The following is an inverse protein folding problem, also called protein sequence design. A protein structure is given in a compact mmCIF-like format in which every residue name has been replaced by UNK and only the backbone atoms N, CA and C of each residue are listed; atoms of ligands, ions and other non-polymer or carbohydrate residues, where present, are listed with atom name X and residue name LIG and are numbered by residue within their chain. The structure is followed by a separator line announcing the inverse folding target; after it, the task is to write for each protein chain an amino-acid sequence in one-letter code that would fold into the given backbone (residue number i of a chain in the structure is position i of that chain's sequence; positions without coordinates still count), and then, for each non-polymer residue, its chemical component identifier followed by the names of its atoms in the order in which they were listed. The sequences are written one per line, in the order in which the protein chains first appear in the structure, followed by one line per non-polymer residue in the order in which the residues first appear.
data_IF_801028148882
#
_entry.id   IF_801028148882
#
_cell.length_a   1.000
_cell.length_b   1.000
_cell.length_c   1.000
_cell.angle_alpha   90.00
_cell.angle_beta   90.00
_cell.angle_gamma   90.00
#
_symmetry.space_group_name_H-M   'P 1'
#
loop_
_entity.id
_entity.type
_entity.pdbx_description
1 polymer ?
#
# COMPACT_ATOMS: atom_id res chain seq x y z
N UNK A 1 26.04 8.39 11.28
CA UNK A 1 24.91 8.19 9.73
C UNK A 1 24.95 6.28 9.81
N UNK A 2 23.51 5.91 10.17
CA UNK A 2 23.25 4.56 9.56
C UNK A 2 23.47 4.26 8.43
N UNK A 3 24.73 3.21 8.32
CA UNK A 3 24.68 2.59 7.00
C UNK A 3 23.95 1.43 6.63
N UNK A 4 23.57 0.77 5.77
CA UNK A 4 22.80 -0.51 6.07
C UNK A 4 23.31 -0.90 4.54
N UNK A 5 24.20 -1.89 5.10
CA UNK A 5 24.98 -2.83 4.09
C UNK A 5 24.04 -4.50 3.81
N UNK A 6 23.68 -4.74 3.28
CA UNK A 6 23.25 -6.27 2.85
C UNK A 6 24.93 -6.63 1.98
N UNK A 7 25.06 -8.08 2.84
CA UNK A 7 25.97 -8.82 2.31
C UNK A 7 25.28 -10.01 1.29
N UNK A 8 25.55 -9.84 -0.02
CA UNK A 8 25.32 -11.16 -0.83
C UNK A 8 27.43 -11.04 -0.88
N UNK A 9 27.04 -12.98 -1.14
CA UNK A 9 28.88 -13.73 -1.18
C UNK A 9 28.51 -14.11 -2.48
N UNK A 10 29.40 -13.36 -3.93
CA UNK A 10 29.95 -14.49 -4.65
C UNK A 10 31.31 -13.74 -5.19
N UNK A 11 32.24 -14.46 -5.57
CA UNK A 11 33.65 -13.95 -6.43
C UNK A 11 33.59 -13.80 -7.40
N UNK A 12 34.84 -12.80 -7.48
CA UNK A 12 35.11 -11.99 -8.63
C UNK A 12 35.79 -12.07 -9.78
N UNK A 13 35.69 -11.15 -10.78
CA UNK A 13 37.20 -10.88 -11.36
C UNK A 13 37.09 -9.59 -12.14
N UNK A 14 38.22 -8.92 -12.66
CA UNK A 14 38.55 -8.20 -14.00
C UNK A 14 38.07 -6.55 -14.18
N UNK A 15 38.64 -5.52 -13.83
CA UNK A 15 39.03 -4.82 -14.62
C UNK A 15 38.85 -4.04 -15.90
N UNK A 16 39.11 -2.91 -16.05
CA UNK A 16 39.28 -1.01 -16.35
C UNK A 16 39.36 -1.10 -17.32
N UNK A 17 39.68 0.23 -17.92
CA UNK A 17 39.01 1.64 -17.54
C UNK A 17 39.40 2.74 -18.62
N UNK A 18 38.54 4.05 -18.71
CA UNK A 18 39.09 5.26 -19.72
C UNK A 18 38.04 6.20 -19.11
N UNK A 19 38.61 6.85 -18.09
CA UNK A 19 39.03 9.00 -18.82
C UNK A 19 37.77 9.75 -18.99
N UNK A 20 38.33 11.24 -18.01
CA UNK A 20 37.44 12.33 -18.23
C UNK A 20 38.28 13.23 -19.08
N UNK A 21 36.85 13.71 -18.92
CA UNK A 21 36.81 15.74 -19.34
C UNK A 21 35.79 16.30 -19.52
N UNK A 22 35.21 17.69 -18.24
CA UNK A 22 36.47 18.77 -18.01
C UNK A 22 35.56 20.06 -18.52
N UNK A 23 35.00 20.67 -17.74
CA UNK A 23 34.80 22.28 -17.44
C UNK A 23 33.61 22.41 -18.33
N UNK A 24 33.02 24.09 -18.45
CA UNK A 24 33.07 24.85 -17.36
C UNK A 24 31.84 25.51 -17.12
N UNK A 25 31.40 26.39 -16.15
CA UNK A 25 30.30 27.69 -15.69
C UNK A 25 29.48 28.17 -16.85
N UNK A 26 28.63 28.88 -16.19
CA UNK A 26 28.23 30.16 -15.91
C UNK A 26 27.14 30.65 -15.09
N UNK A 27 27.47 31.54 -14.60
CA UNK A 27 26.64 32.33 -13.14
C UNK A 27 26.10 33.27 -14.20
N UNK A 28 24.99 34.08 -13.11
CA UNK A 28 24.10 35.10 -13.49
C UNK A 28 22.89 35.38 -12.44
N UNK A 29 23.10 35.23 -11.26
CA UNK A 29 22.09 36.80 -10.65
C UNK A 29 20.96 36.56 -10.49
N UNK A 30 20.31 37.60 -9.52
CA UNK A 30 19.38 38.67 -9.51
C UNK A 30 18.05 38.25 -8.72
N UNK A 31 17.62 38.50 -6.94
CA UNK A 31 16.52 39.44 -6.59
C UNK A 31 15.40 38.46 -6.77
N UNK A 32 15.12 38.31 -5.03
CA UNK A 32 13.80 38.49 -4.47
C UNK A 32 13.38 39.74 -4.28
N UNK A 33 12.26 40.14 -4.40
CA UNK A 33 11.51 40.72 -3.13
C UNK A 33 10.48 40.00 -2.41
N UNK A 34 10.41 40.46 -0.88
CA UNK A 34 9.11 41.09 -0.13
C UNK A 34 8.18 40.00 0.04
N UNK A 35 7.59 40.24 0.93
CA UNK A 35 5.62 39.75 1.67
C UNK A 35 5.55 41.25 1.93
N UNK A 36 4.35 41.27 2.26
CA UNK A 36 3.95 42.52 3.39
C UNK A 36 2.84 41.74 4.19
N UNK A 37 2.73 42.31 5.21
CA UNK A 37 2.12 41.84 6.32
C UNK A 37 0.99 42.93 6.53
N UNK A 38 -0.12 42.58 7.73
CA UNK A 38 -0.74 43.53 7.87
C UNK A 38 -2.13 43.98 7.18
N UNK A 39 -3.22 43.01 8.10
CA UNK A 39 -4.62 43.81 8.75
C UNK A 39 -5.25 43.39 9.68
N UNK A 40 -5.41 43.29 10.73
CA UNK A 40 -6.41 42.85 11.65
C UNK A 40 -8.09 42.96 11.24
N UNK A 41 -8.87 42.08 11.54
CA UNK A 41 -10.26 42.26 12.22
C UNK A 41 -11.12 41.45 13.17
N UNK A 42 -10.74 42.23 14.74
CA UNK A 42 -11.46 41.28 15.55
C UNK A 42 -12.75 41.42 15.87
N UNK A 43 -13.91 40.31 16.01
CA UNK A 43 -15.09 40.30 15.91
C UNK A 43 -15.40 38.82 16.61
N UNK A 44 -15.90 39.04 18.26
CA UNK A 44 -16.18 38.43 19.09
C UNK A 44 -17.89 37.90 19.04
N UNK A 45 -18.34 36.65 18.93
CA UNK A 45 -19.74 36.60 19.51
C UNK A 45 -19.80 35.15 20.14
N UNK A 46 -20.46 35.06 20.82
CA UNK A 46 -20.83 33.89 21.46
C UNK A 46 -21.94 33.03 21.47
N UNK A 47 -22.11 31.82 21.41
CA UNK A 47 -23.51 30.97 21.68
C UNK A 47 -23.47 29.93 22.22
N UNK A 48 -23.72 29.55 23.51
CA UNK A 48 -23.65 28.22 24.85
C UNK A 48 -25.12 27.52 24.01
N UNK A 49 -24.43 26.48 23.95
CA UNK A 49 -25.97 24.85 24.16
C UNK A 49 -25.23 23.47 24.42
N UNK A 50 -24.57 23.13 25.97
CA UNK A 50 -25.92 22.37 26.93
C UNK A 50 -25.95 20.95 26.20
N UNK A 51 -24.84 20.06 26.63
CA UNK A 51 -24.85 18.89 26.90
C UNK A 51 -25.33 18.29 28.33
N UNK A 52 -26.58 17.57 28.69
CA UNK A 52 -27.15 17.00 29.57
C UNK A 52 -26.20 15.54 30.12
N UNK A 53 -25.86 15.61 31.47
CA UNK A 53 -25.61 14.89 31.81
C UNK A 53 -26.62 14.07 32.62
N UNK A 54 -26.43 12.11 32.04
CA UNK A 54 -27.03 11.53 33.12
C UNK A 54 -26.32 10.49 33.44
N UNK A 55 -25.66 10.49 34.77
CA UNK A 55 -25.24 9.23 35.58
C UNK A 55 -26.36 8.41 35.66
N UNK A 56 -25.92 7.09 35.94
CA UNK A 56 -26.77 6.34 37.09
C UNK A 56 -26.45 4.71 37.23
N UNK A 57 -25.76 5.07 38.45
CA UNK A 57 -24.89 3.65 39.36
C UNK A 57 -26.64 2.92 39.12
N UNK A 58 -25.11 1.78 39.21
CA UNK A 58 -25.91 0.30 40.06
C UNK A 58 -24.69 -0.10 40.29
N UNK A 59 -24.55 -0.65 41.37
CA UNK A 59 -23.13 -1.58 42.52
C UNK A 59 -23.85 -2.47 42.86
N UNK A 60 -22.86 -3.70 43.19
CA UNK A 60 -23.34 -4.30 44.12
C UNK A 60 -24.38 -5.74 44.28
N UNK A 61 -23.71 -7.05 43.98
CA UNK A 61 -23.48 -7.92 45.02
C UNK A 61 -22.24 -8.95 44.92
N UNK A 62 -21.95 -8.89 46.18
CA UNK A 62 -21.21 -9.79 46.60
C UNK A 62 -21.37 -11.19 46.98
N UNK A 63 -20.54 -12.51 46.49
CA UNK A 63 -20.75 -13.99 47.47
C UNK A 63 -19.69 -14.60 47.57
N UNK A 64 -19.06 -14.72 48.25
CA UNK A 64 -17.46 -15.33 48.99
C UNK A 64 -17.73 -17.00 47.95
N UNK A 65 -16.08 -17.61 47.71
CA UNK A 65 -15.71 -18.36 48.69
C UNK A 65 -13.99 -18.58 48.57
N UNK A 66 -13.42 -18.86 49.29
CA UNK A 66 -11.99 -19.20 49.13
C UNK A 66 -11.39 -20.20 48.81
N UNK A 67 -10.24 -20.33 48.07
CA UNK A 67 -9.27 -20.93 48.26
C UNK A 67 -9.58 -22.75 48.76
N UNK A 68 -8.66 -23.53 47.74
CA UNK A 68 -8.03 -24.76 48.55
C UNK A 68 -6.65 -25.12 47.24
N UNK A 69 -5.57 -25.15 47.94
CA UNK A 69 -4.19 -25.23 46.78
C UNK A 69 -4.16 -27.30 47.47
N UNK A 70 -3.87 -27.44 46.16
CA UNK A 70 -3.32 -29.14 46.71
C UNK A 70 -2.44 -29.45 44.72
N UNK A 71 -1.22 -29.37 45.18
CA UNK A 71 0.28 -29.74 44.37
C UNK A 71 -0.32 -31.43 45.07
N UNK A 72 0.11 -32.06 43.96
CA UNK A 72 0.31 -33.69 43.70
C UNK A 72 1.08 -34.00 42.37
N UNK A 73 2.35 -34.28 42.73
CA UNK A 73 2.66 -34.57 41.27
C UNK A 73 2.63 -36.20 41.13
N UNK A 74 2.52 -36.35 40.22
CA UNK A 74 3.22 -37.64 39.23
C UNK A 74 3.49 -37.68 38.06
N UNK A 75 4.85 -38.69 38.11
CA UNK A 75 5.37 -39.12 37.26
C UNK A 75 4.94 -39.77 36.44
N UNK A 76 5.29 -39.23 34.83
CA UNK A 76 4.92 -39.85 33.27
C UNK A 76 6.16 -41.09 33.49
N UNK A 77 5.51 -42.00 33.48
CA UNK A 77 6.24 -43.07 32.96
C UNK A 77 5.72 -43.68 31.52
N UNK A 78 6.64 -44.05 30.74
CA UNK A 78 6.99 -44.79 29.09
C UNK A 78 5.66 -45.49 28.76
N UNK A 79 5.71 -45.31 27.19
CA UNK A 79 5.20 -46.03 26.56
C UNK A 79 3.43 -46.70 26.35
N UNK A 80 2.85 -46.45 25.48
CA UNK A 80 2.23 -47.12 24.34
C UNK A 80 1.40 -46.25 23.00
N UNK A 81 1.78 -46.50 21.84
CA UNK A 81 1.42 -45.69 20.41
C UNK A 81 0.14 -46.57 20.70
N UNK A 82 -0.76 -45.10 20.85
CA UNK A 82 -2.21 -45.72 20.87
C UNK A 82 -2.73 -44.68 19.50
N UNK A 83 -2.80 -45.34 18.08
CA UNK A 83 -3.31 -45.13 16.75
C UNK A 83 -4.74 -45.01 17.28
N UNK A 84 -5.22 -43.20 17.47
CA UNK A 84 -6.56 -42.62 17.52
C UNK A 84 -6.84 -42.89 16.21
N UNK A 85 -8.04 -43.65 15.96
CA UNK A 85 -8.89 -43.14 14.90
C UNK A 85 -9.95 -42.02 14.68
N UNK A 86 -8.98 -41.44 13.72
CA UNK A 86 -9.73 -40.01 13.59
C UNK A 86 -11.33 -40.09 13.66
N UNK A 87 -12.14 -39.23 14.37
CA UNK A 87 -13.67 -40.10 13.76
C UNK A 87 -14.16 -38.61 12.90
N UNK A 88 -14.95 -38.45 12.21
CA UNK A 88 -15.76 -38.11 11.00
C UNK A 88 -15.87 -36.60 11.52
N UNK A 89 -15.64 -36.20 12.28
CA UNK A 89 -16.08 -34.70 12.59
C UNK A 89 -14.71 -33.89 13.10
N UNK A 90 -14.04 -33.90 12.79
CA UNK A 90 -12.77 -32.75 13.10
C UNK A 90 -13.29 -31.56 11.96
N UNK A 91 -14.12 -30.64 12.50
CA UNK A 91 -14.25 -29.20 11.80
C UNK A 91 -12.99 -28.37 12.09
N UNK A 92 -12.25 -28.43 10.77
CA UNK A 92 -11.13 -27.62 10.87
C UNK A 92 -11.24 -26.34 11.43
N UNK A 93 -10.87 -26.20 12.88
CA UNK A 93 -11.13 -24.75 13.03
C UNK A 93 -10.23 -23.71 12.04
N UNK A 94 -10.92 -22.52 11.73
CA UNK A 94 -10.12 -21.58 10.25
C UNK A 94 -9.02 -21.63 10.85
N UNK A 95 -7.98 -21.55 10.20
CA UNK A 95 -6.50 -21.24 10.32
C UNK A 95 -6.71 -19.89 10.76
N UNK A 96 -6.39 -18.92 12.40
CA UNK A 96 -6.34 -17.98 12.71
C UNK A 96 -4.61 -17.91 12.68
N UNK A 97 -4.38 -16.42 12.67
CA UNK A 97 -2.93 -16.02 12.78
C UNK A 97 -3.55 -14.68 13.30
N UNK A 98 -3.21 -14.16 14.69
CA UNK A 98 -3.06 -13.23 15.73
C UNK A 98 -4.73 -12.42 15.76
N UNK A 99 -5.38 -13.83 15.69
CA UNK A 99 -6.92 -13.61 15.89
C UNK A 99 -7.72 -13.19 14.09
N UNK A 100 -7.02 -13.22 13.30
CA UNK A 100 -7.47 -12.70 11.77
C UNK A 100 -7.69 -14.36 11.48
N UNK A 101 -8.92 -14.91 11.10
CA UNK A 101 -9.38 -16.06 10.97
C UNK A 101 -8.68 -15.89 8.92
N UNK A 102 -8.02 -16.72 8.17
CA UNK A 102 -7.49 -16.64 7.03
C UNK A 102 -8.54 -16.78 6.25
N UNK A 103 -8.17 -16.56 4.73
CA UNK A 103 -9.62 -16.62 3.94
C UNK A 103 -8.78 -17.52 2.94
N UNK A 104 -9.53 -18.39 2.27
CA UNK A 104 -9.21 -18.83 1.02
C UNK A 104 -9.54 -18.79 0.08
N UNK A 105 -8.31 -18.99 -0.93
CA UNK A 105 -8.67 -18.37 -2.63
C UNK A 105 -10.32 -18.95 -2.57
N UNK A 106 -10.68 -20.25 -2.51
CA UNK A 106 -11.39 -20.57 -2.47
C UNK A 106 -13.21 -19.76 -3.15
N UNK A 107 -12.93 -18.69 -1.80
CA UNK A 107 -13.78 -18.01 -2.00
C UNK A 107 -14.16 -17.09 -2.91
N UNK A 108 -13.24 -17.26 -3.70
CA UNK A 108 -12.59 -16.37 -5.24
C UNK A 108 -14.16 -17.09 -6.09
N UNK A 109 -14.60 -17.02 -6.81
CA UNK A 109 -15.05 -17.59 -8.66
C UNK A 109 -13.42 -18.23 -9.06
N UNK A 110 -13.77 -19.11 -9.50
CA UNK A 110 -13.18 -20.46 -10.28
C UNK A 110 -12.04 -19.39 -11.24
N UNK A 111 -12.50 -19.41 -12.22
CA UNK A 111 -12.13 -17.79 -13.21
C UNK A 111 -10.83 -16.91 -12.28
N UNK A 112 -10.85 -16.79 -10.94
CA UNK A 112 -10.01 -15.66 -10.61
C UNK A 112 -8.41 -16.35 -9.81
N UNK A 113 -9.04 -17.66 -9.44
CA UNK A 113 -8.10 -18.85 -8.63
C UNK A 113 -6.87 -18.60 -9.09
N UNK A 114 -6.90 -18.68 -10.19
CA UNK A 114 -5.40 -19.16 -11.22
C UNK A 114 -4.60 -17.90 -11.23
N UNK A 115 -4.97 -16.65 -10.74
CA UNK A 115 -4.08 -15.47 -10.14
C UNK A 115 -3.51 -15.73 -8.85
N UNK A 116 -3.85 -16.18 -7.82
CA UNK A 116 -3.65 -16.91 -6.60
C UNK A 116 -2.39 -18.19 -6.42
N UNK A 117 -1.28 -17.97 -6.65
CA UNK A 117 -0.69 -19.15 -6.92
C UNK A 117 -0.67 -19.88 -4.91
N UNK A 118 -1.41 -19.59 -4.75
CA UNK A 118 -1.18 -20.05 -2.80
C UNK A 118 -2.95 -20.42 -2.35
N UNK A 119 -2.97 -21.13 -1.74
CA UNK A 119 -4.83 -21.89 -1.64
C UNK A 119 -5.27 -20.60 -0.28
N UNK A 120 -4.33 -19.63 0.00
CA UNK A 120 -5.13 -19.35 1.55
C UNK A 120 -4.18 -18.11 1.83
N UNK A 121 -4.89 -16.43 1.95
CA UNK A 121 -4.64 -15.53 2.01
C UNK A 121 -3.92 -15.30 2.95
N UNK A 122 -3.00 -14.77 3.24
CA UNK A 122 -2.19 -14.05 4.72
C UNK A 122 -3.41 -13.34 5.39
N UNK A 123 -2.76 -13.53 6.44
CA UNK A 123 -3.33 -12.09 7.71
C UNK A 123 -3.92 -10.95 6.96
N UNK A 124 -2.73 -10.23 6.79
CA UNK A 124 -3.57 -8.52 5.55
C UNK A 124 -4.11 -8.92 4.89
N UNK A 125 -3.84 -9.89 4.17
CA UNK A 125 -4.64 -9.51 3.12
C UNK A 125 -6.21 -10.35 3.32
N UNK A 126 -6.21 -11.43 4.02
CA UNK A 126 -7.48 -11.65 4.85
C UNK A 126 -8.55 -10.61 5.72
N UNK A 127 -7.73 -9.92 6.84
CA UNK A 127 -8.88 -9.11 6.95
C UNK A 127 -9.05 -8.03 6.01
N UNK A 128 -7.98 -7.89 5.27
CA UNK A 128 -8.74 -6.53 4.18
C UNK A 128 -9.46 -7.28 2.96
N UNK A 129 -9.58 -8.72 2.95
CA UNK A 129 -10.30 -9.43 2.06
C UNK A 129 -12.21 -8.70 1.39
N UNK A 130 -12.64 -8.53 3.16
CA UNK A 130 -13.93 -7.82 2.90
C UNK A 130 -14.18 -6.57 2.40
N UNK A 131 -13.05 -5.65 2.61
CA UNK A 131 -13.35 -4.39 2.13
C UNK A 131 -13.15 -4.42 0.82
N UNK A 132 -11.86 -4.79 0.26
CA UNK A 132 -11.31 -5.02 -0.89
C UNK A 132 -12.33 -5.41 -1.81
N UNK A 133 -12.57 -6.69 -1.61
CA UNK A 133 -13.56 -7.53 -2.46
C UNK A 133 -15.06 -7.75 -2.37
N UNK A 134 -15.64 -7.86 -1.24
CA UNK A 134 -16.85 -7.55 -0.92
C UNK A 134 -17.79 -6.04 -1.56
N UNK A 135 -16.93 -4.90 -1.01
CA UNK A 135 -17.40 -3.65 -1.28
C UNK A 135 -16.52 -2.84 -2.40
N UNK A 136 -17.10 -1.74 -2.65
CA UNK A 136 -16.56 -0.67 -3.82
C UNK A 136 -15.88 0.38 -2.99
N UNK A 137 -15.94 0.66 -1.44
CA UNK A 137 -15.08 1.88 -0.89
C UNK A 137 -13.94 1.88 -0.89
N UNK A 138 -13.04 2.75 -1.29
CA UNK A 138 -12.11 3.64 -1.09
C UNK A 138 -11.45 2.82 -0.12
N UNK A 139 -9.82 2.32 -0.03
CA UNK A 139 -9.18 2.18 0.78
C UNK A 139 -7.86 2.80 1.07
N UNK A 140 -7.04 2.64 2.14
CA UNK A 140 -5.90 2.78 2.59
C UNK A 140 -5.27 1.96 3.19
N UNK A 141 -4.51 1.45 3.16
CA UNK A 141 -3.45 -0.01 3.82
C UNK A 141 -2.20 0.50 3.64
N UNK A 142 -1.84 0.95 5.30
CA UNK A 142 -0.23 0.82 5.44
C UNK A 142 0.09 -0.65 6.30
N UNK A 143 1.26 -1.37 5.43
CA UNK A 143 1.26 -2.59 5.81
C UNK A 143 3.01 -2.71 5.55
N UNK A 144 4.00 -3.64 6.12
CA UNK A 144 5.24 -3.73 6.43
C UNK A 144 5.67 -4.45 4.27
N UNK A 145 6.77 -4.33 4.20
CA UNK A 145 7.41 -4.59 2.76
C UNK A 145 7.31 -5.67 3.02
N UNK A 146 6.94 -6.79 1.75
CA UNK A 146 7.09 -8.54 1.99
C UNK A 146 5.46 -8.78 2.07
N UNK A 147 4.48 -7.78 2.86
CA UNK A 147 3.13 -8.33 3.52
C UNK A 147 2.13 -8.96 2.71
N UNK A 148 2.65 -8.67 1.50
CA UNK A 148 1.73 -9.08 0.04
C UNK A 148 0.66 -8.00 -0.71
N UNK A 149 0.97 -6.90 0.16
CA UNK A 149 0.47 -5.86 -0.49
C UNK A 149 -0.22 -6.09 -2.08
N UNK A 150 0.25 -6.08 -2.90
CA UNK A 150 0.44 -6.78 -4.49
C UNK A 150 -1.38 -7.45 -4.46
N UNK A 151 -1.36 -8.66 -3.72
CA UNK A 151 -2.76 -9.34 -3.95
C UNK A 151 -3.66 -8.45 -3.44
N UNK A 152 -3.90 -7.60 -2.63
CA UNK A 152 -4.87 -6.74 -2.35
C UNK A 152 -5.24 -5.84 -3.89
N UNK A 153 -4.27 -5.34 -4.48
CA UNK A 153 -4.39 -4.60 -5.63
C UNK A 153 -5.58 -5.75 -6.66
N UNK A 154 -4.63 -7.16 -6.64
CA UNK A 154 -5.47 -8.01 -7.51
C UNK A 154 -6.59 -8.20 -7.42
N UNK A 155 -6.74 -8.59 -5.83
CA UNK A 155 -8.39 -8.85 -5.16
C UNK A 155 -9.30 -7.22 -6.00
N UNK A 156 -8.97 -6.52 -5.73
CA UNK A 156 -9.60 -5.16 -6.00
C UNK A 156 -10.04 -5.34 -7.84
N UNK A 157 -9.22 -5.57 -8.82
CA UNK A 157 -9.02 -6.19 -9.99
C UNK A 157 -10.02 -6.96 -9.96
N UNK A 158 -10.07 -8.32 -9.42
CA UNK A 158 -11.14 -9.45 -9.21
C UNK A 158 -12.35 -8.82 -9.49
N UNK A 159 -12.30 -8.19 -8.22
CA UNK A 159 -13.69 -7.67 -7.66
C UNK A 159 -14.70 -6.38 -8.85
N UNK A 160 -13.60 -5.50 -9.55
CA UNK A 160 -13.92 -4.90 -10.53
C UNK A 160 -14.66 -5.94 -11.36
N UNK A 161 -13.81 -6.65 -12.13
CA UNK A 161 -14.51 -7.75 -13.16
C UNK A 161 -15.73 -8.59 -12.86
N UNK A 162 -15.79 -8.95 -11.54
CA UNK A 162 -16.88 -9.75 -11.22
C UNK A 162 -18.48 -8.68 -10.92
N UNK A 163 -18.05 -7.32 -11.19
CA UNK A 163 -19.36 -6.40 -11.26
C UNK A 163 -19.38 -5.41 -12.33
N UNK A 164 -18.56 -5.81 -13.56
CA UNK A 164 -18.65 -5.08 -14.32
C UNK A 164 -19.11 -5.77 -15.48
N UNK A 165 -20.05 -5.87 -16.49
CA UNK A 165 -20.74 -6.64 -17.54
C UNK A 165 -20.17 -6.20 -18.66
N UNK A 166 -19.55 -4.94 -18.70
CA UNK A 166 -18.80 -4.68 -19.90
C UNK A 166 -17.68 -4.32 -19.94
N UNK A 167 -16.36 -4.62 -21.33
CA UNK A 167 -15.34 -5.09 -21.37
C UNK A 167 -14.52 -3.31 -21.30
N UNK A 168 -15.51 -2.22 -21.37
CA UNK A 168 -15.51 -1.11 -21.68
C UNK A 168 -14.98 -0.39 -20.07
N UNK A 169 -13.76 -0.81 -19.75
CA UNK A 169 -13.28 0.03 -18.63
C UNK A 169 -11.27 0.59 -18.32
N UNK A 170 -10.91 1.45 -17.50
CA UNK A 170 -9.51 1.02 -17.50
C UNK A 170 -9.50 0.69 -15.90
N UNK A 171 -8.31 0.43 -15.48
CA UNK A 171 -7.73 0.45 -14.23
C UNK A 171 -6.48 0.67 -14.21
N UNK A 172 -6.09 1.78 -13.89
CA UNK A 172 -4.49 2.25 -13.89
C UNK A 172 -3.43 2.06 -11.95
N UNK A 173 -2.55 1.21 -12.60
CA UNK A 173 -1.90 0.83 -11.66
C UNK A 173 -0.51 2.18 -11.50
N UNK A 174 -0.81 3.10 -10.77
CA UNK A 174 0.99 3.94 -10.26
C UNK A 174 1.80 3.40 -9.37
N UNK A 175 3.18 3.24 -10.06
CA UNK A 175 4.30 3.29 -8.98
C UNK A 175 5.26 4.31 -8.96
N UNK A 176 5.58 3.94 -7.73
CA UNK A 176 6.65 5.10 -7.41
C UNK A 176 7.88 5.22 -8.69
N UNK A 177 8.46 4.41 -9.26
CA UNK A 177 9.52 4.28 -10.17
C UNK A 177 9.13 3.24 -11.48
N UNK A 178 10.06 3.42 -12.69
CA UNK A 178 9.62 3.00 -14.07
C UNK A 178 10.03 1.43 -13.86
N UNK A 179 10.96 1.26 -12.80
CA UNK A 179 11.64 -0.09 -12.45
C UNK A 179 10.10 -1.35 -12.03
N UNK A 180 9.84 -0.69 -10.64
CA UNK A 180 8.77 -1.28 -10.13
C UNK A 180 7.57 -1.55 -11.38
N UNK A 181 7.18 -0.72 -12.33
CA UNK A 181 6.35 -0.40 -13.40
C UNK A 181 6.65 -1.68 -14.32
N UNK A 182 8.01 -1.58 -14.86
CA UNK A 182 8.13 -2.61 -15.67
C UNK A 182 8.13 -3.94 -15.50
N UNK A 183 8.47 -4.37 -13.69
CA UNK A 183 8.54 -5.43 -13.08
C UNK A 183 6.92 -5.60 -13.09
N UNK A 184 5.97 -4.85 -12.66
CA UNK A 184 4.35 -5.06 -12.39
C UNK A 184 4.03 -5.65 -13.83
N UNK A 185 3.87 -4.87 -15.01
CA UNK A 185 3.82 -5.36 -16.28
C UNK A 185 4.18 -6.93 -16.87
N UNK A 186 5.07 -6.97 -16.41
CA UNK A 186 5.32 -8.77 -17.00
C UNK A 186 5.01 -9.59 -16.11
N UNK A 187 4.81 -9.13 -15.21
CA UNK A 187 3.79 -9.85 -13.99
C UNK A 187 2.16 -10.36 -13.99
N UNK A 188 2.08 -8.86 -14.28
CA UNK A 188 0.39 -8.83 -14.22
C UNK A 188 0.06 -9.17 -16.06
N UNK A 189 0.94 -8.92 -17.08
CA UNK A 189 1.06 -8.79 -18.61
C UNK A 189 0.65 -11.12 -18.41
N UNK A 190 1.45 -11.68 -18.08
CA UNK A 190 0.98 -13.10 -18.08
C UNK A 190 -0.15 -13.38 -17.12
N UNK A 191 -0.47 -12.92 -15.41
CA UNK A 191 -1.43 -13.71 -14.78
C UNK A 191 -2.81 -13.21 -15.26
N UNK A 192 -2.93 -11.58 -15.60
CA UNK A 192 -4.20 -11.18 -16.01
C UNK A 192 -4.84 -11.60 -17.94
N UNK A 193 -3.58 -11.43 -18.43
CA UNK A 193 -3.94 -12.94 -19.98
C UNK A 193 -4.91 -13.77 -19.80
N UNK A 194 -4.50 -14.55 -18.37
CA UNK A 194 -5.78 -15.96 -18.33
C UNK A 194 -7.02 -15.20 -18.33
N UNK A 195 -7.45 -13.85 -18.28
CA UNK A 195 -8.85 -13.61 -17.95
C UNK A 195 -9.11 -12.64 -19.22
N UNK A 196 -8.33 -12.34 -20.28
CA UNK A 196 -8.65 -11.71 -21.05
C UNK A 196 -8.26 -10.43 -21.21
N UNK A 197 -7.64 -10.17 -20.15
CA UNK A 197 -7.14 -8.49 -19.91
C UNK A 197 -5.64 -8.43 -20.31
N UNK A 198 -5.87 -7.12 -21.16
CA UNK A 198 -4.36 -6.49 -22.01
C UNK A 198 -3.95 -5.70 -21.00
N UNK A 199 -2.87 -5.75 -20.60
CA UNK A 199 -1.83 -4.92 -19.97
C UNK A 199 -1.23 -4.04 -21.18
N UNK A 200 -0.85 -2.97 -20.33
CA UNK A 200 0.05 -1.34 -21.44
C UNK A 200 0.67 -0.83 -20.30
N UNK A 201 2.14 -0.44 -20.73
CA UNK A 201 3.08 0.22 -19.59
C UNK A 201 2.83 1.36 -20.66
N UNK A 202 2.95 2.84 -19.83
CA UNK A 202 2.65 3.89 -19.89
C UNK A 202 3.57 4.75 -18.99
N UNK A 203 5.50 4.80 -19.58
CA UNK A 203 6.03 5.48 -18.97
C UNK A 203 6.83 6.41 -19.70
N UNK A 204 8.00 6.97 -19.25
CA UNK A 204 8.83 8.03 -20.15
C UNK A 204 9.66 7.75 -21.50
N UNK A 205 9.59 6.10 -21.39
CA UNK A 205 10.17 5.55 -22.57
C UNK A 205 9.32 5.00 -23.56
N UNK A 206 7.79 5.39 -23.50
CA UNK A 206 6.40 5.27 -24.30
C UNK A 206 6.81 5.57 -25.68
N UNK A 207 7.32 5.16 -26.66
CA UNK A 207 6.70 5.63 -27.75
C UNK A 207 5.27 5.97 -28.36
N UNK A 208 5.14 6.98 -29.78
CA UNK A 208 3.61 6.79 -30.08
C UNK A 208 3.08 5.81 -30.91
N UNK A 209 3.83 4.61 -31.02
CA UNK A 209 2.82 3.00 -31.26
C UNK A 209 2.54 2.43 -30.28
N UNK A 210 2.95 2.75 -28.67
CA UNK A 210 2.48 2.16 -28.04
C UNK A 210 1.63 2.99 -27.10
N UNK A 211 0.99 3.79 -27.37
CA UNK A 211 0.22 4.89 -27.48
C UNK A 211 -1.46 3.97 -27.85
N UNK A 212 -0.95 3.53 -28.83
CA UNK A 212 -2.01 2.40 -29.42
C UNK A 212 -2.52 1.42 -28.62
N UNK A 213 -1.50 1.01 -28.11
CA UNK A 213 -1.14 -0.39 -27.18
C UNK A 213 -2.29 0.19 -25.88
N UNK A 214 -1.75 1.75 -25.26
CA UNK A 214 -2.88 2.10 -24.15
C UNK A 214 -4.01 2.16 -24.29
N UNK A 215 -4.92 2.60 -25.29
CA UNK A 215 -6.34 2.41 -25.62
C UNK A 215 -6.86 1.23 -25.76
N UNK A 216 -6.31 0.42 -25.98
CA UNK A 216 -6.94 -1.06 -26.35
C UNK A 216 -6.74 -1.96 -25.50
N UNK A 217 -5.59 -1.43 -24.56
CA UNK A 217 -5.32 -2.03 -22.79
C UNK A 217 -6.29 -1.99 -21.48
N UNK A 218 -6.85 -2.50 -21.01
CA UNK A 218 -7.83 -2.85 -19.88
C UNK A 218 -7.11 -2.16 -18.59
N UNK A 219 -5.66 -2.92 -18.68
CA UNK A 219 -4.44 -2.31 -17.39
C UNK A 219 -3.62 -1.38 -17.43
N UNK A 220 -3.67 -0.18 -17.06
CA UNK A 220 -2.18 0.79 -17.41
C UNK A 220 -1.90 0.94 -16.56
N UNK A 221 0.03 0.49 -16.61
CA UNK A 221 0.39 0.70 -15.53
C UNK A 221 1.80 1.80 -15.99
N UNK A 222 1.52 2.54 -14.95
CA UNK A 222 2.60 4.21 -15.61
C UNK A 222 2.94 4.72 -14.15
N UNK A 223 3.80 6.01 -14.37
CA UNK A 223 3.79 6.64 -13.02
C UNK A 223 3.34 7.97 -13.00
N UNK A 224 3.92 8.58 -11.50
CA UNK A 224 3.04 9.54 -11.67
C UNK A 224 2.93 10.74 -12.51
N UNK A 225 3.77 11.04 -12.79
CA UNK A 225 4.83 11.89 -13.93
C UNK A 225 3.95 11.86 -15.30
N UNK A 226 4.12 10.45 -15.62
CA UNK A 226 3.79 9.91 -16.87
C UNK A 226 2.19 10.41 -17.30
N UNK A 227 1.52 9.78 -15.88
CA UNK A 227 0.20 9.89 -15.76
C UNK A 227 -0.62 11.40 -16.21
N UNK A 228 0.05 12.05 -14.84
CA UNK A 228 -0.02 13.57 -14.93
C UNK A 228 0.35 14.47 -16.46
N UNK A 229 1.28 14.03 -16.96
CA UNK A 229 1.04 14.53 -18.36
C UNK A 229 0.27 14.02 -19.20
N UNK A 230 -0.01 12.92 -19.05
CA UNK A 230 -1.27 12.21 -20.16
C UNK A 230 -2.42 13.23 -19.90
N UNK A 231 -2.87 13.00 -18.37
CA UNK A 231 -4.07 13.75 -18.13
C UNK A 231 -4.39 15.16 -18.09
N UNK A 232 -2.91 16.21 -18.30
CA UNK A 232 -3.12 17.57 -18.99
C UNK A 232 -3.62 17.83 -20.11
N UNK A 233 -3.52 16.94 -21.14
CA UNK A 233 -4.26 16.51 -22.72
C UNK A 233 -5.63 16.63 -22.64
N UNK A 234 -6.22 17.05 -21.60
CA UNK A 234 -7.61 16.35 -21.18
C UNK A 234 -8.28 16.67 -22.18
N UNK A 235 -8.86 17.31 -23.50
CA UNK A 235 -9.59 16.90 -24.61
C UNK A 235 -9.33 16.24 -24.93
N UNK A 236 -8.10 15.86 -25.91
CA UNK A 236 -7.52 14.37 -26.30
C UNK A 236 -7.61 13.45 -25.69
N UNK A 237 -7.71 13.14 -24.19
CA UNK A 237 -8.04 12.09 -24.01
C UNK A 237 -9.49 11.99 -22.62
N UNK A 238 -10.44 12.98 -22.77
CA UNK A 238 -11.81 12.65 -21.56
C UNK A 238 -12.42 11.27 -21.82
N UNK A 239 -12.45 10.65 -23.01
CA UNK A 239 -12.99 9.54 -23.01
C UNK A 239 -12.29 8.36 -22.48
N UNK A 240 -11.27 8.32 -22.06
CA UNK A 240 -10.13 7.87 -21.65
C UNK A 240 -10.18 8.10 -20.20
N UNK A 241 -10.35 9.21 -19.34
CA UNK A 241 -10.89 9.27 -18.46
C UNK A 241 -12.44 8.86 -17.47
N UNK A 242 -13.04 9.06 -18.31
CA UNK A 242 -14.60 8.39 -18.19
C UNK A 242 -14.46 6.85 -18.06
N UNK A 243 -13.85 6.02 -18.55
CA UNK A 243 -13.59 4.99 -18.60
C UNK A 243 -12.77 4.14 -17.55
N UNK A 244 -11.78 5.24 -16.68
CA UNK A 244 -11.15 4.70 -15.90
C UNK A 244 -12.02 3.99 -14.84
N UNK A 245 -12.30 2.95 -13.69
CA UNK A 245 -13.34 2.95 -12.78
C UNK A 245 -12.14 2.02 -11.12
N UNK A 246 -10.75 2.10 -11.33
CA UNK A 246 -10.54 1.69 -10.59
C UNK A 246 -8.77 2.18 -10.89
N UNK A 247 -8.45 2.61 -9.52
CA UNK A 247 -7.22 3.43 -9.53
C UNK A 247 -6.29 2.74 -8.27
N UNK A 248 -5.14 2.60 -8.89
CA UNK A 248 -4.54 1.70 -7.68
C UNK A 248 -3.24 2.28 -7.44
N UNK A 249 -3.04 3.14 -6.29
CA UNK A 249 -1.39 3.60 -5.70
C UNK A 249 -1.23 2.93 -4.97
N UNK A 250 0.53 2.31 -5.56
CA UNK A 250 1.66 1.80 -5.17
C UNK A 250 2.31 2.60 -4.33
N UNK A 251 2.80 2.45 -2.90
CA UNK A 251 3.90 3.20 -1.91
C UNK A 251 2.71 5.04 -1.85
N UNK A 252 1.69 4.77 -1.72
CA UNK A 252 1.43 6.22 -1.75
C UNK A 252 2.31 7.33 -0.51
N UNK A 253 3.16 6.81 0.14
CA UNK A 253 4.22 7.56 1.45
C UNK A 253 4.83 8.68 0.79
N UNK A 254 4.61 8.20 -0.73
CA UNK A 254 6.09 9.40 -2.18
C UNK A 254 4.99 10.46 -1.66
N UNK A 255 3.87 10.83 -1.30
CA UNK A 255 3.14 11.94 -0.75
C UNK A 255 4.15 12.98 -0.31
N UNK A 256 5.13 12.54 1.09
CA UNK A 256 5.75 13.00 1.18
C UNK A 256 7.16 13.92 0.99
N UNK A 257 7.28 13.34 -0.38
CA UNK A 257 8.50 13.81 -0.82
C UNK A 257 8.63 14.59 -2.26
N UNK A 258 9.85 15.23 -2.63
CA UNK A 258 9.57 16.07 -3.63
C UNK A 258 8.85 15.69 -5.05
N UNK A 259 8.23 14.42 -5.23
CA UNK A 259 7.51 14.23 -5.97
C UNK A 259 5.97 13.90 -5.44
N UNK A 260 5.49 14.31 -4.13
CA UNK A 260 4.30 13.81 -3.80
C UNK A 260 3.25 15.12 -4.47
N UNK A 261 3.74 16.33 -4.95
CA UNK A 261 2.55 16.99 -5.62
C UNK A 261 2.14 16.82 -6.28
N UNK A 262 3.07 15.76 -7.37
CA UNK A 262 1.97 15.26 -8.65
C UNK A 262 1.21 14.27 -8.85
N UNK A 263 2.27 13.49 -7.27
CA UNK A 263 0.52 11.98 -7.06
C UNK A 263 -0.82 12.99 -6.57
N UNK A 264 -0.33 13.75 -5.77
CA UNK A 264 -1.91 14.42 -5.11
C UNK A 264 -3.00 15.53 -6.30
N UNK A 265 -1.72 16.01 -7.27
CA UNK A 265 -2.90 16.60 -8.46
C UNK A 265 -3.21 15.65 -8.99
N UNK A 266 -2.63 14.66 -9.80
CA UNK A 266 -3.40 13.42 -10.57
C UNK A 266 -4.62 13.00 -9.60
N UNK A 267 -4.71 12.63 -8.36
CA UNK A 267 -5.46 12.05 -7.53
C UNK A 267 -6.63 12.86 -7.34
N UNK A 268 -6.51 14.22 -7.18
CA UNK A 268 -7.16 15.36 -7.46
C UNK A 268 -8.36 15.97 -8.45
N UNK A 269 -7.50 15.36 -9.61
CA UNK A 269 -8.20 15.52 -11.15
C UNK A 269 -8.90 14.60 -11.09
N UNK A 270 -8.36 12.97 -10.65
CA UNK A 270 -9.28 12.18 -10.74
C UNK A 270 -10.41 12.02 -10.05
N UNK A 271 -10.22 12.48 -9.22
CA UNK A 271 -11.85 12.46 -8.06
C UNK A 271 -12.58 13.50 -8.56
N UNK A 272 -12.13 15.19 -9.30
CA UNK A 272 -12.97 16.22 -10.26
C UNK A 272 -13.77 15.64 -11.31
N UNK A 273 -12.93 14.49 -11.92
CA UNK A 273 -13.25 14.36 -13.38
C UNK A 273 -15.15 13.67 -13.25
N UNK A 274 -15.97 13.37 -11.96
CA UNK A 274 -16.93 12.98 -12.19
C UNK A 274 -17.52 11.50 -12.50
N UNK A 275 -16.43 10.11 -12.94
CA UNK A 275 -16.03 9.13 -12.92
C UNK A 275 -16.32 8.48 -11.66
N UNK A 276 -17.06 8.02 -11.60
CA UNK A 276 -16.91 6.97 -10.28
C UNK A 276 -15.94 6.09 -9.73
N UNK A 277 -14.48 6.66 -9.83
CA UNK A 277 -13.60 5.89 -9.88
C UNK A 277 -13.40 5.70 -8.06
N UNK A 278 -12.46 4.07 -8.25
CA UNK A 278 -12.60 3.20 -6.90
C UNK A 278 -11.24 3.62 -6.40
N UNK A 279 -10.29 3.79 -5.63
CA UNK A 279 -9.23 4.60 -5.27
C UNK A 279 -8.52 3.66 -3.96
N UNK A 280 -7.84 2.68 -4.55
CA UNK A 280 -6.99 1.55 -3.52
C UNK A 280 -5.36 2.22 -3.52
N UNK A 281 -5.01 2.87 -2.08
CA UNK A 281 -3.61 3.10 -1.84
C UNK A 281 -3.10 2.62 -0.67
N UNK A 282 -1.73 2.01 -1.06
CA UNK A 282 -1.14 0.85 -0.63
C UNK A 282 0.00 1.99 -0.06
N UNK A 283 0.88 1.78 1.34
CA UNK A 283 2.20 1.42 1.48
C UNK A 283 2.46 1.03 2.60
N UNK A 284 4.15 0.46 2.18
CA UNK A 284 5.18 0.50 3.40
C UNK A 284 4.85 0.91 4.84
N UNK A 285 4.77 2.26 5.20
CA UNK A 285 4.15 3.18 6.40
C UNK A 285 3.84 4.51 6.22
N UNK A 286 3.07 5.15 6.77
CA UNK A 286 2.16 6.03 6.49
C UNK A 286 1.66 6.37 7.77
N UNK A 287 2.39 7.40 8.30
CA UNK A 287 2.17 7.86 9.60
C UNK A 287 0.63 8.93 9.75
N UNK A 288 0.83 9.26 8.44
CA UNK A 288 -0.72 10.65 8.18
C UNK A 288 -1.65 9.50 7.36
N UNK A 289 -1.95 8.04 7.79
CA UNK A 289 -3.02 7.33 6.82
C UNK A 289 -4.53 7.52 6.84
N UNK A 290 -4.88 8.56 8.28
CA UNK A 290 -5.95 9.21 8.30
C UNK A 290 -6.50 10.10 7.78
N UNK A 291 -5.46 11.16 7.41
CA UNK A 291 -5.34 11.87 6.81
C UNK A 291 -5.26 12.01 5.31
N UNK A 292 -4.93 11.00 4.74
CA UNK A 292 -5.19 10.29 3.26
C UNK A 292 -6.45 9.49 3.14
N UNK A 293 -6.77 8.65 4.40
CA UNK A 293 -8.30 8.52 4.14
C UNK A 293 -8.91 9.52 4.04
N UNK A 294 -9.36 10.47 4.57
CA UNK A 294 -10.04 11.63 4.53
C UNK A 294 -10.14 12.55 3.43
N UNK A 295 -8.59 12.59 2.82
CA UNK A 295 -8.68 13.01 1.63
C UNK A 295 -9.39 12.53 0.55
N UNK A 296 -9.05 10.81 0.73
CA UNK A 296 -9.87 10.24 -0.40
C UNK A 296 -11.24 10.18 -0.48
N UNK A 297 -11.53 10.06 0.39
CA UNK A 297 -13.23 9.88 1.03
C UNK A 297 -13.79 8.45 0.57
N UNK A 298 -14.70 7.71 1.19
CA UNK A 298 -14.99 6.60 1.16
C UNK A 298 -15.92 5.88 -0.43
N UNK A 299 -16.44 6.72 -1.14
CA UNK A 299 -16.39 6.48 -2.84
C UNK A 299 -16.68 7.80 -3.23
N UNK A 300 -16.75 7.96 -4.29
CA UNK A 300 -17.71 9.10 -5.04
C UNK A 300 -18.84 10.10 -5.03
N UNK A 301 -19.25 9.52 -4.42
CA UNK A 301 -20.98 10.61 -3.73
C UNK A 301 -20.48 10.23 -2.02
N UNK A 302 -19.52 10.12 -1.14
CA UNK A 302 -19.48 9.99 0.44
C UNK A 302 -18.27 10.62 0.42
N UNK A 303 -17.79 11.69 -0.60
CA UNK A 303 -16.51 12.14 -0.02
C UNK A 303 -16.41 12.42 1.27
N UNK A 304 -17.35 13.38 2.07
CA UNK A 304 -16.86 13.55 3.82
C UNK A 304 -16.70 12.67 4.72
N UNK A 305 -16.95 11.40 4.33
CA UNK A 305 -16.70 10.26 4.46
C UNK A 305 -15.41 10.06 4.62
N UNK A 306 -14.58 9.36 5.30
CA UNK A 306 -13.18 9.10 5.35
C UNK A 306 -12.90 7.41 4.24
N UNK A 307 -11.98 7.47 3.67
CA UNK A 307 -11.66 5.81 3.10
C UNK A 307 -11.66 4.99 4.36
N UNK A 308 -12.04 3.65 4.07
CA UNK A 308 -11.68 2.62 4.69
C UNK A 308 -10.13 2.46 5.24
N UNK A 309 -10.01 2.42 6.24
CA UNK A 309 -8.46 2.44 6.62
C UNK A 309 -7.46 1.43 7.06
N UNK A 310 -6.50 0.27 7.19
CA UNK A 310 -6.71 -0.51 8.13
C UNK A 310 -4.65 -0.25 7.86
N UNK A 311 -4.27 -0.70 9.15
CA UNK A 311 -2.59 -0.08 9.69
C UNK A 311 -2.17 -1.63 10.41
N UNK A 312 -1.66 -2.04 9.57
CA UNK A 312 -0.61 -3.12 10.42
C UNK A 312 1.00 -2.84 10.74
N UNK A 313 1.33 -3.08 11.63
CA UNK A 313 2.67 -2.76 12.30
C UNK A 313 3.76 -3.99 12.13
N UNK A 314 4.68 -4.05 12.02
CA UNK A 314 5.68 -4.99 11.75
C UNK A 314 5.62 -6.12 12.27
N UNK A 315 4.89 -6.37 13.43
CA UNK A 315 4.05 -7.50 13.64
C UNK A 315 3.49 -8.72 12.91
N UNK A 316 2.96 -8.08 11.54
CA UNK A 316 2.19 -8.54 10.50
C UNK A 316 3.37 -9.04 9.31
N UNK A 317 4.65 -8.70 9.73
CA UNK A 317 5.36 -9.18 8.55
C UNK A 317 5.35 -10.96 8.29
N UNK A 318 5.28 -11.65 7.48
CA UNK A 318 5.35 -12.52 7.24
C UNK A 318 6.88 -13.31 7.66
N UNK A 319 7.67 -12.49 7.80
CA UNK A 319 9.21 -13.60 7.86
C UNK A 319 9.58 -12.55 9.10
N UNK A 320 9.71 -12.70 9.98
CA UNK A 320 10.78 -11.75 11.40
C UNK A 320 11.49 -11.21 10.81
N UNK A 321 12.10 -10.10 10.78
CA UNK A 321 13.69 -9.23 10.70
C UNK A 321 14.15 -9.25 11.77
N UNK A 322 15.11 -9.22 11.59
CA UNK A 322 16.15 -8.85 12.96
C UNK A 322 17.04 -7.60 12.62
N UNK A 323 17.09 -6.35 13.31
CA UNK A 323 17.82 -5.25 12.94
C UNK A 323 19.15 -4.93 13.64
N UNK A 324 20.05 -5.25 12.98
CA UNK A 324 21.06 -4.88 13.62
C UNK A 324 22.01 -3.48 13.55
N UNK A 325 21.80 -2.26 14.86
CA UNK A 325 22.42 -1.50 14.44
C UNK A 325 23.71 -1.38 15.52
N UNK A 326 24.66 -1.08 14.08
CA UNK A 326 25.97 -0.67 14.54
C UNK A 326 26.55 0.67 14.71
N UNK A 327 26.59 1.18 15.50
CA UNK A 327 26.94 2.54 16.35
C UNK A 327 28.76 2.74 15.97
N UNK A 328 29.29 3.26 15.28
CA UNK A 328 30.76 3.91 14.99
C UNK A 328 30.83 5.04 15.90
N UNK A 329 31.97 4.97 17.08
CA UNK A 329 32.24 6.22 18.03
C UNK A 329 33.88 6.57 16.58
N UNK A 330 33.27 8.02 16.50
CA UNK A 330 34.57 8.80 15.83
C UNK A 330 34.78 9.82 16.55
N UNK A 331 35.99 9.69 16.83
CA UNK A 331 36.56 11.58 17.32
C UNK A 331 37.15 12.05 16.44
N UNK A 332 37.13 11.67 15.08
CA UNK A 332 37.72 12.05 14.08
C UNK A 332 36.16 13.44 13.60
N UNK A 333 36.19 14.10 12.69
CA UNK A 333 35.26 15.17 12.27
C UNK A 333 34.87 14.49 11.27
N UNK A 334 33.33 15.13 10.95
CA UNK A 334 32.22 14.23 10.19
C UNK A 334 33.08 14.09 8.24
N UNK A 335 33.89 15.12 8.26
CA UNK A 335 34.30 14.73 6.96
C UNK A 335 35.25 13.88 6.81
N UNK A 336 36.25 13.72 7.67
CA UNK A 336 36.70 12.50 7.81
C UNK A 336 36.32 11.18 8.55
N UNK A 337 35.49 11.05 8.33
CA UNK A 337 34.51 10.13 9.36
C UNK A 337 33.63 9.23 7.89
N UNK A 338 33.45 10.14 7.37
CA UNK A 338 32.52 9.95 5.47
C UNK A 338 33.51 9.52 4.75
N UNK A 339 34.74 10.22 4.86
CA UNK A 339 36.33 9.22 4.17
C UNK A 339 36.43 8.61 4.39
N UNK A 340 36.35 7.89 5.43
CA UNK A 340 36.94 6.27 6.18
C UNK A 340 36.04 5.78 5.76
N UNK A 341 34.23 5.68 6.08
CA UNK A 341 33.36 5.11 5.53
C UNK A 341 33.43 4.40 4.38
N UNK A 342 33.50 5.55 3.33
CA UNK A 342 33.53 5.29 1.59
C UNK A 342 35.13 5.03 1.60
N UNK A 343 35.94 4.76 1.75
CA UNK A 343 37.14 4.12 1.51
C UNK A 343 37.01 2.79 1.19
N UNK A 344 37.01 2.38 -0.13
CA UNK A 344 36.84 1.31 -0.04
C UNK A 344 37.64 -0.09 0.61
#
# INVERSE_FOLDING_TARGET
MVELTWLETTAGLHATPRQSFGSSSSDTGVRSPSSPLIRMRAGRANAQASEHDFENNVECHTSSNREILASHSVEISSVTRRDRQRGPFQQHLPMSIRGIVLVSVHELPDKYRSIFPFPVFNAVQSKCFQSVYKTDSNIVLAAPTGSGKTAIMELAICRLLNCLKDERFKVIYQAPTKSLCSEKFRDWSRKFNTLGLQCAELTGDTDHTQLRSVQNSQVIITTPEKWDSMTRKWKDHARLMQLVKLFLIDEVHILKEARGATLEAVVSRMKANGSNVRFIALSATVPNSEDIATWLGRDSVNQHVPAHREHFGEDFRPVKLQKFVYGYHSHANDFAFDKMCTSK
#
